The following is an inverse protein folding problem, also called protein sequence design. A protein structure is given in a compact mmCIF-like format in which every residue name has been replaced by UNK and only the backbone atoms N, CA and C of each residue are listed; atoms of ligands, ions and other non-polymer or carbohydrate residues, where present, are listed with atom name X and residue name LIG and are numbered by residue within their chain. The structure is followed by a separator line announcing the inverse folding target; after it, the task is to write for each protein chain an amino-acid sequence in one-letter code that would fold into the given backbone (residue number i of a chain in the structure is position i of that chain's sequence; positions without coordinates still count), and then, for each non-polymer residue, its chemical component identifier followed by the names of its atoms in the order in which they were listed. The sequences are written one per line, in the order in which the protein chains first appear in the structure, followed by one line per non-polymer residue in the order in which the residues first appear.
data_IF_133783001962
#
_entry.id   IF_133783001962
#
_cell.length_a   1.000
_cell.length_b   1.000
_cell.length_c   1.000
_cell.angle_alpha   90.00
_cell.angle_beta   90.00
_cell.angle_gamma   90.00
#
_symmetry.space_group_name_H-M   'P 1'
#
loop_
_entity.id
_entity.type
_entity.pdbx_description
1 polymer ?
#
# COMPACT_ATOMS: atom_id res chain seq x y z
N UNK A 1 -12.95 -19.84 -4.50
CA UNK A 1 -13.29 -19.00 -3.90
C UNK A 1 -11.93 -18.08 -4.20
N UNK A 2 -12.14 -16.62 -4.75
CA UNK A 2 -11.14 -15.21 -4.65
C UNK A 2 -10.76 -14.95 -4.27
N UNK A 3 -9.43 -15.19 -3.87
CA UNK A 3 -8.17 -14.59 -2.72
C UNK A 3 -8.61 -12.83 -2.35
N UNK A 4 -8.92 -12.03 -3.46
CA UNK A 4 -9.45 -10.76 -3.26
C UNK A 4 -11.01 -10.78 -2.43
N UNK A 5 -11.66 -11.89 -2.38
CA UNK A 5 -13.25 -11.89 -2.27
C UNK A 5 -12.92 -12.35 -0.48
N UNK A 6 -11.89 -13.27 -0.38
CA UNK A 6 -11.61 -13.79 1.18
C UNK A 6 -10.64 -12.18 1.69
N UNK A 7 -10.14 -11.42 1.32
CA UNK A 7 -9.38 -10.47 2.04
C UNK A 7 -10.35 -9.69 2.37
N UNK A 8 -11.25 -8.81 1.67
CA UNK A 8 -12.81 -8.62 1.28
C UNK A 8 -13.43 -8.52 2.54
N UNK A 9 -13.53 -9.60 2.88
CA UNK A 9 -14.82 -10.68 3.73
C UNK A 9 -13.86 -10.21 5.30
N UNK A 10 -12.45 -10.53 5.11
CA UNK A 10 -11.69 -10.54 6.35
C UNK A 10 -11.26 -8.50 6.90
N UNK A 11 -11.67 -8.09 6.38
CA UNK A 11 -11.52 -6.64 6.08
C UNK A 11 -12.17 -5.67 6.75
N UNK A 12 -12.54 -4.57 7.17
CA UNK A 12 -13.40 -3.89 7.63
C UNK A 12 -13.97 -3.06 6.02
N UNK A 13 -13.86 -3.39 5.29
CA UNK A 13 -14.43 -3.54 3.83
C UNK A 13 -15.72 -4.44 3.32
N UNK A 14 -15.88 -5.64 4.41
CA UNK A 14 -17.19 -6.46 4.53
C UNK A 14 -18.08 -5.37 4.04
N UNK A 15 -19.53 -5.63 3.52
CA UNK A 15 -20.51 -5.13 3.22
C UNK A 15 -20.63 -2.83 2.69
N UNK A 16 -19.31 -3.04 2.47
CA UNK A 16 -19.22 -1.41 1.57
C UNK A 16 -19.24 -1.38 -0.08
N UNK A 17 -19.74 -0.49 -0.37
CA UNK A 17 -19.93 -0.48 -1.95
C UNK A 17 -18.49 -0.92 -2.60
N UNK A 18 -18.88 -1.69 -3.79
CA UNK A 18 -17.55 -2.41 -4.27
C UNK A 18 -16.60 -0.83 -4.89
N UNK A 19 -17.01 0.09 -4.98
CA UNK A 19 -16.73 1.79 -6.07
C UNK A 19 -15.67 1.59 -4.41
N UNK A 20 -16.05 1.59 -3.38
CA UNK A 20 -15.29 2.34 -1.98
C UNK A 20 -13.96 1.50 -1.92
N UNK A 21 -14.58 -0.30 -1.64
CA UNK A 21 -13.92 -1.40 -2.26
C UNK A 21 -12.44 -0.90 -2.93
N UNK A 22 -12.97 -0.88 -4.27
CA UNK A 22 -12.05 -0.76 -5.42
C UNK A 22 -10.60 0.49 -4.99
N UNK A 23 -11.47 2.08 -4.27
CA UNK A 23 -11.05 2.97 -4.09
C UNK A 23 -9.87 2.39 -2.41
N UNK A 24 -10.18 1.91 -1.58
CA UNK A 24 -9.37 1.71 -0.40
C UNK A 24 -8.42 0.47 -0.94
N UNK A 25 -8.55 -0.08 -1.37
CA UNK A 25 -7.67 -1.14 -2.29
C UNK A 25 -6.77 -0.58 -3.42
N UNK A 26 -6.74 0.46 -4.05
CA UNK A 26 -5.73 1.30 -4.63
C UNK A 26 -5.02 2.39 -3.86
N UNK A 27 -5.94 2.85 -2.63
CA UNK A 27 -4.82 3.57 -1.71
C UNK A 27 -3.91 2.51 -1.10
N UNK A 28 -4.09 1.41 -0.67
CA UNK A 28 -3.31 0.77 -0.05
C UNK A 28 -2.36 0.62 -1.17
N UNK A 29 -2.16 -0.31 -2.19
CA UNK A 29 -1.51 -0.41 -3.27
C UNK A 29 -0.47 0.81 -3.33
N UNK A 30 -1.07 2.25 -3.44
CA UNK A 30 -0.53 3.32 -3.84
C UNK A 30 0.84 3.17 -2.47
N UNK A 31 0.01 3.45 -1.36
CA UNK A 31 0.90 3.45 -0.26
C UNK A 31 1.94 2.65 0.25
N UNK A 32 1.71 1.24 -0.49
CA UNK A 32 2.18 0.15 -0.20
C UNK A 32 3.64 -0.06 -1.21
N UNK A 33 3.30 0.84 -2.42
CA UNK A 33 4.72 0.65 -3.32
C UNK A 33 5.16 2.05 -3.21
N UNK A 34 5.17 3.10 -2.55
CA UNK A 34 5.63 4.10 -1.91
C UNK A 34 6.85 3.64 -0.95
N UNK A 35 6.08 2.63 0.45
CA UNK A 35 6.80 2.02 1.67
C UNK A 35 7.92 1.01 0.72
N UNK A 36 7.51 0.46 -0.59
CA UNK A 36 8.14 -0.73 -1.33
C UNK A 36 9.85 -0.06 -1.94
N UNK A 37 9.27 1.26 -2.53
CA UNK A 37 10.02 2.47 -3.35
C UNK A 37 11.28 3.02 -1.92
N UNK A 38 10.87 3.00 -1.02
CA UNK A 38 11.87 3.87 0.04
C UNK A 38 12.42 2.70 0.84
N UNK A 39 12.32 1.29 0.94
CA UNK A 39 12.54 0.46 1.29
C UNK A 39 14.16 -0.50 -0.18
N UNK A 40 13.55 -0.10 -1.24
CA UNK A 40 14.35 -0.41 -2.15
C UNK A 40 15.59 0.85 -2.21
N UNK A 41 15.18 1.66 -2.29
CA UNK A 41 16.14 3.06 -2.09
C UNK A 41 17.00 3.30 -0.41
N UNK A 42 16.67 2.56 0.25
CA UNK A 42 17.54 1.87 1.31
C UNK A 42 18.59 1.02 1.27
N UNK A 43 17.94 0.52 0.75
CA UNK A 43 19.10 -1.02 0.48
C UNK A 43 19.49 -0.91 -0.08
N UNK A 44 19.58 0.05 -1.65
CA UNK A 44 20.13 0.60 -2.53
C UNK A 44 21.33 1.32 -2.12
N UNK A 45 21.32 2.58 -1.10
CA UNK A 45 22.02 3.76 -1.26
C UNK A 45 22.76 3.44 0.28
N UNK A 46 22.59 2.48 0.76
CA UNK A 46 22.61 2.02 2.33
C UNK A 46 22.68 3.25 3.26
N UNK A 47 23.42 3.66 4.16
CA UNK A 47 23.53 4.37 5.42
C UNK A 47 23.80 5.63 4.71
N UNK A 48 24.34 5.97 3.93
CA UNK A 48 24.67 7.23 3.08
C UNK A 48 23.48 7.86 2.73
N UNK A 49 21.83 7.30 2.91
CA UNK A 49 21.09 8.35 2.03
C UNK A 49 20.22 8.97 3.28
N UNK A 50 20.89 10.88 2.77
CA UNK A 50 20.21 11.54 3.52
C UNK A 50 18.70 11.74 2.85
N UNK A 51 18.01 11.14 3.40
CA UNK A 51 16.21 11.51 3.46
C UNK A 51 16.09 12.61 3.93
N UNK A 52 15.88 13.87 2.37
CA UNK A 52 15.46 14.95 3.28
C UNK A 52 13.99 15.14 3.06
N UNK A 53 12.99 15.36 3.97
CA UNK A 53 11.68 16.15 3.57
C UNK A 53 11.92 17.30 3.40
N UNK A 54 11.85 17.61 2.02
CA UNK A 54 12.07 19.27 1.75
C UNK A 54 10.53 19.53 2.48
N UNK A 55 10.17 21.09 2.64
CA UNK A 55 8.98 21.75 2.71
C UNK A 55 8.64 22.50 1.46
#
# INVERSE_FOLDING_TARGET
MDVLNTIIENSSLNGMPKWYQALTLSLFIFIASIVMTTYYFLVTNGSDMIIRFSC
#
